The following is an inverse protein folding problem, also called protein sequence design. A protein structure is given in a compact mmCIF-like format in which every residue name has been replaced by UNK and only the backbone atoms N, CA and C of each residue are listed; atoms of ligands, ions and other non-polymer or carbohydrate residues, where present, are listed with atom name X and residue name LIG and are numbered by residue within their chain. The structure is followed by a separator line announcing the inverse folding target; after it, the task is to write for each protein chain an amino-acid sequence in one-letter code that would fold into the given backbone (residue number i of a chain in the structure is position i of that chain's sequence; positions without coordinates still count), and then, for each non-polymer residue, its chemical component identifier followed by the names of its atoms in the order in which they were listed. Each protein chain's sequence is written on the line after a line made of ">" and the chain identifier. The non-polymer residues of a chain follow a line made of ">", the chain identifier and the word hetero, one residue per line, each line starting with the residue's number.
data_IF_933905786992
#
_entry.id   IF_933905786992
#
_cell.length_a   1.000
_cell.length_b   1.000
_cell.length_c   1.000
_cell.angle_alpha   90.00
_cell.angle_beta   90.00
_cell.angle_gamma   90.00
#
_symmetry.space_group_name_H-M   'P 1'
#
loop_
_entity.id
_entity.type
_entity.pdbx_description
1 polymer ?
#
# COMPACT_ATOMS: atom_id res chain seq x y z
N UNK A 1 -28.84 26.36 24.84
CA UNK A 1 -28.39 25.36 25.53
C UNK A 1 -27.04 24.97 25.18
N UNK A 2 -25.90 25.81 24.79
CA UNK A 2 -24.67 25.31 25.10
C UNK A 2 -23.83 25.38 26.05
N UNK A 3 -24.06 24.04 26.48
CA UNK A 3 -23.06 24.19 27.72
C UNK A 3 -23.50 21.93 27.92
N UNK A 4 -22.31 21.26 28.44
CA UNK A 4 -21.96 19.97 29.31
C UNK A 4 -21.75 19.17 27.83
N UNK A 5 -21.16 19.25 26.96
CA UNK A 5 -20.47 17.72 25.75
C UNK A 5 -18.99 18.58 25.98
N UNK A 6 -18.41 17.47 27.32
CA UNK A 6 -16.72 17.34 27.03
C UNK A 6 -16.22 17.32 25.74
N UNK A 7 -15.27 17.63 25.47
CA UNK A 7 -14.15 17.96 24.63
C UNK A 7 -13.75 16.50 24.11
N UNK A 8 -14.58 15.97 23.00
CA UNK A 8 -14.10 15.16 22.24
C UNK A 8 -13.04 14.44 21.84
N UNK A 9 -12.90 13.33 21.93
CA UNK A 9 -11.31 13.05 21.41
C UNK A 9 -11.62 12.15 19.84
N UNK A 10 -10.11 11.69 19.71
CA UNK A 10 -10.35 11.38 18.21
C UNK A 10 -10.92 10.42 18.10
N UNK A 11 -11.11 9.53 18.22
CA UNK A 11 -12.07 8.13 18.26
C UNK A 11 -13.35 8.12 19.02
N UNK A 12 -13.69 9.11 19.57
CA UNK A 12 -15.42 9.42 19.81
C UNK A 12 -15.58 10.06 18.58
N UNK A 13 -14.68 10.76 18.07
CA UNK A 13 -15.30 12.02 16.78
C UNK A 13 -15.15 10.12 15.54
N UNK A 14 -14.25 9.28 15.16
CA UNK A 14 -13.94 8.33 14.42
C UNK A 14 -15.21 7.60 14.69
N UNK A 15 -15.57 7.28 15.82
CA UNK A 15 -17.24 6.46 15.89
C UNK A 15 -18.36 6.97 15.41
N UNK A 16 -18.30 8.13 15.91
CA UNK A 16 -19.66 9.57 15.28
C UNK A 16 -19.45 9.11 14.12
N UNK A 17 -18.69 9.56 13.04
CA UNK A 17 -18.74 9.44 11.78
C UNK A 17 -18.64 8.47 11.55
N UNK A 18 -18.30 7.25 11.24
CA UNK A 18 -18.28 5.85 10.82
C UNK A 18 -19.30 5.12 11.20
N UNK A 19 -20.85 6.13 12.03
CA UNK A 19 -21.64 5.88 12.37
C UNK A 19 -23.21 6.38 11.28
N UNK A 20 -22.57 7.69 11.10
CA UNK A 20 -23.21 8.23 10.28
C UNK A 20 -22.91 7.98 8.62
N UNK A 21 -22.18 7.39 8.40
CA UNK A 21 -21.80 7.10 7.04
C UNK A 21 -22.39 5.89 7.01
N UNK A 22 -22.26 4.55 7.77
CA UNK A 22 -22.84 3.32 8.21
C UNK A 22 -24.80 3.55 7.64
N UNK A 23 -25.23 4.68 8.11
CA UNK A 23 -26.37 5.02 8.51
C UNK A 23 -27.07 5.57 6.91
N UNK A 24 -26.04 6.12 6.18
CA UNK A 24 -26.04 6.67 4.65
C UNK A 24 -25.81 7.72 4.62
N UNK A 25 -25.75 8.41 5.91
CA UNK A 25 -25.83 9.85 6.25
C UNK A 25 -24.94 10.83 6.02
N UNK A 26 -23.68 10.63 4.42
CA UNK A 26 -23.04 11.51 4.69
C UNK A 26 -22.84 13.00 4.42
N UNK A 27 -23.87 13.57 4.64
CA UNK A 27 -23.66 14.85 5.15
C UNK A 27 -23.53 15.66 6.73
N UNK A 28 -24.25 14.32 7.38
CA UNK A 28 -24.16 15.22 8.86
C UNK A 28 -22.64 14.13 9.59
N UNK A 29 -22.38 13.59 8.45
CA UNK A 29 -20.51 13.11 8.88
C UNK A 29 -19.75 13.73 8.46
N UNK A 30 -20.01 14.27 7.58
CA UNK A 30 -19.26 15.91 7.30
C UNK A 30 -19.62 17.04 8.25
N UNK A 31 -20.55 17.58 8.61
CA UNK A 31 -20.86 18.20 9.87
C UNK A 31 -19.90 17.72 10.67
N UNK A 32 -19.76 16.34 11.19
CA UNK A 32 -19.61 16.21 12.48
C UNK A 32 -17.70 16.15 12.37
N UNK A 33 -17.52 16.26 11.06
CA UNK A 33 -16.13 15.84 10.43
C UNK A 33 -15.38 17.82 10.43
N UNK A 34 -16.05 18.66 10.24
CA UNK A 34 -16.36 20.16 10.30
C UNK A 34 -16.48 20.51 11.76
N UNK A 35 -16.75 19.81 12.22
CA UNK A 35 -16.63 20.20 14.02
C UNK A 35 -15.65 19.19 14.64
N UNK A 36 -14.74 18.52 14.57
CA UNK A 36 -13.68 17.95 14.66
C UNK A 36 -12.58 18.22 14.53
N UNK A 37 -12.60 19.22 12.89
CA UNK A 37 -11.36 19.87 12.28
C UNK A 37 -11.07 20.76 13.36
N UNK A 38 -11.97 21.46 14.12
CA UNK A 38 -12.36 23.16 14.44
C UNK A 38 -11.54 22.42 15.71
N UNK A 39 -11.71 21.27 16.26
CA UNK A 39 -11.45 21.41 17.60
C UNK A 39 -10.26 20.22 17.98
N UNK A 40 -9.71 19.74 16.44
CA UNK A 40 -8.70 18.76 16.70
C UNK A 40 -7.60 19.61 16.66
N UNK A 41 -6.53 18.50 17.54
CA UNK A 41 -4.68 19.14 17.77
C UNK A 41 -4.23 18.05 16.66
N UNK A 42 -4.50 16.58 17.44
CA UNK A 42 -3.81 15.71 16.73
C UNK A 42 -3.57 15.71 15.60
N UNK A 43 -4.65 15.88 14.59
CA UNK A 43 -4.97 15.60 13.39
C UNK A 43 -4.66 14.22 12.78
N UNK A 44 -5.54 13.45 13.57
CA UNK A 44 -5.55 12.08 13.37
C UNK A 44 -6.17 11.49 12.18
N UNK A 45 -4.95 10.99 11.05
CA UNK A 45 -5.34 10.88 9.65
C UNK A 45 -6.64 9.71 9.67
N UNK A 46 -6.43 9.14 10.87
CA UNK A 46 -7.70 8.03 11.04
C UNK A 46 -9.08 8.51 10.64
N UNK A 47 -9.33 9.93 11.33
CA UNK A 47 -10.53 10.51 11.36
C UNK A 47 -11.03 10.95 9.60
N UNK A 48 -10.04 11.73 9.19
CA UNK A 48 -10.95 12.19 7.44
C UNK A 48 -10.47 10.80 6.45
N UNK A 49 -10.07 10.38 7.41
CA UNK A 49 -10.07 8.58 6.38
C UNK A 49 -11.49 7.88 5.64
N UNK A 50 -12.47 8.28 6.94
CA UNK A 50 -13.98 7.71 6.64
C UNK A 50 -14.15 8.34 5.69
N UNK A 51 -14.19 9.72 6.11
CA UNK A 51 -14.82 10.26 4.59
C UNK A 51 -14.32 10.40 3.39
N UNK A 52 -12.70 10.05 2.91
CA UNK A 52 -12.48 9.89 1.55
C UNK A 52 -12.63 8.31 1.64
N UNK A 53 -12.94 7.72 2.63
CA UNK A 53 -13.17 6.01 1.71
C UNK A 53 -14.84 6.53 1.85
N UNK A 54 -15.52 7.32 2.27
CA UNK A 54 -16.93 7.49 2.02
C UNK A 54 -17.41 7.54 0.84
N UNK A 55 -16.50 8.98 -0.18
CA UNK A 55 -16.02 9.10 -1.47
C UNK A 55 -16.10 8.09 -2.60
N UNK A 56 -15.12 7.76 -1.83
CA UNK A 56 -14.57 6.44 -3.04
C UNK A 56 -15.02 5.31 -3.31
N UNK A 57 -16.17 4.70 -2.19
CA UNK A 57 -16.89 4.07 -2.30
C UNK A 57 -17.85 4.14 -2.49
N UNK A 58 -18.94 5.51 -2.87
CA UNK A 58 -19.34 6.36 -3.69
C UNK A 58 -19.40 6.41 -5.20
N UNK A 59 -17.92 5.96 -5.81
CA UNK A 59 -17.36 6.40 -6.89
C UNK A 59 -17.30 7.99 -7.36
N UNK A 60 -17.56 9.22 -6.14
CA UNK A 60 -17.06 10.03 -5.93
C UNK A 60 -15.78 10.87 -5.81
N UNK A 61 -14.88 10.44 -7.24
CA UNK A 61 -13.23 10.44 -6.95
C UNK A 61 -12.94 12.01 -6.52
N UNK A 62 -13.62 12.65 -7.81
CA UNK A 62 -13.55 14.06 -7.94
C UNK A 62 -13.34 14.87 -6.28
N UNK A 63 -14.60 14.48 -5.99
CA UNK A 63 -15.37 15.00 -4.46
C UNK A 63 -13.69 14.10 -3.03
N UNK A 64 -13.38 13.40 -3.60
CA UNK A 64 -12.37 12.58 -2.71
C UNK A 64 -11.23 13.01 -2.79
N UNK A 65 -10.75 13.54 -3.78
CA UNK A 65 -9.39 14.36 -4.22
C UNK A 65 -9.57 15.45 -3.82
N UNK A 66 -10.69 16.57 -3.95
CA UNK A 66 -11.04 17.97 -3.10
C UNK A 66 -10.39 17.78 -1.74
N UNK A 67 -11.61 16.73 -1.07
CA UNK A 67 -11.31 16.70 0.24
C UNK A 67 -9.92 16.60 1.02
N UNK A 68 -9.04 15.73 0.17
CA UNK A 68 -7.60 14.88 0.51
C UNK A 68 -6.73 16.18 0.32
N UNK A 69 -7.10 17.00 -0.83
CA UNK A 69 -6.14 18.54 -1.03
C UNK A 69 -6.45 19.33 0.26
N UNK A 70 -8.01 19.68 0.10
CA UNK A 70 -8.10 20.99 0.85
C UNK A 70 -7.95 20.49 2.31
N UNK A 71 -9.04 19.62 2.73
CA UNK A 71 -9.20 19.29 4.11
C UNK A 71 -8.42 18.27 4.75
N UNK A 72 -7.17 17.75 4.37
CA UNK A 72 -6.31 17.15 5.08
C UNK A 72 -4.60 17.73 4.30
N UNK A 73 -4.13 17.40 2.84
CA UNK A 73 -2.91 18.61 3.06
C UNK A 73 -3.01 19.52 3.60
N UNK A 74 -3.76 20.67 2.76
CA UNK A 74 -3.57 21.89 3.42
C UNK A 74 -3.60 22.53 4.73
N UNK A 75 -4.50 21.36 5.44
CA UNK A 75 -4.68 21.62 7.53
C UNK A 75 -3.38 21.10 7.79
N UNK A 76 -2.15 20.53 7.23
CA UNK A 76 -1.08 19.84 7.83
C UNK A 76 -1.71 18.24 8.29
N UNK A 77 -2.08 17.98 7.96
CA UNK A 77 -3.06 16.33 8.37
C UNK A 77 -1.89 15.82 7.36
N UNK A 78 -0.89 14.59 8.23
CA UNK A 78 -0.02 14.07 7.45
C UNK A 78 -0.70 12.86 7.12
N UNK A 79 -0.48 12.77 5.30
CA UNK A 79 -1.45 11.20 4.74
C UNK A 79 -0.55 10.20 5.23
N UNK A 80 -1.81 8.98 6.16
CA UNK A 80 -1.15 7.64 6.55
C UNK A 80 -1.01 6.80 5.48
N UNK A 81 -0.82 5.78 5.51
CA UNK A 81 -0.50 4.44 4.59
C UNK A 81 -1.67 4.12 3.73
N UNK A 82 -2.88 4.23 4.84
CA UNK A 82 -4.39 3.37 4.63
C UNK A 82 -4.91 4.80 3.74
N UNK A 83 -4.60 6.22 3.61
CA UNK A 83 -5.02 7.44 3.49
C UNK A 83 -4.68 6.88 1.72
N UNK A 84 -3.06 6.88 0.93
CA UNK A 84 -2.94 6.40 -0.15
C UNK A 84 -3.06 4.95 -0.63
N UNK A 85 -3.56 3.93 0.53
CA UNK A 85 -3.92 2.68 -0.06
C UNK A 85 -5.78 3.03 -0.56
N UNK A 86 -6.55 4.44 0.00
CA UNK A 86 -7.78 4.31 -0.23
C UNK A 86 -7.92 5.34 -1.64
N UNK A 87 -6.52 6.11 -1.77
CA UNK A 87 -6.69 6.85 -2.88
C UNK A 87 -6.29 5.52 -4.19
N UNK A 88 -5.16 5.00 -3.72
CA UNK A 88 -4.97 3.94 -4.99
C UNK A 88 -6.32 3.11 -5.41
N UNK A 89 -7.43 2.55 -4.49
CA UNK A 89 -8.25 1.80 -4.83
C UNK A 89 -8.74 2.79 -5.47
N UNK A 90 -9.51 3.94 -5.58
CA UNK A 90 -10.21 5.05 -6.43
C UNK A 90 -9.64 5.51 -7.72
N UNK A 91 -7.98 5.39 -7.91
CA UNK A 91 -7.79 6.10 -8.97
C UNK A 91 -7.98 4.54 -9.73
N UNK A 92 -7.46 3.45 -9.63
CA UNK A 92 -7.72 2.08 -10.13
C UNK A 92 -9.47 2.26 -10.84
N UNK A 93 -10.51 2.59 -9.92
CA UNK A 93 -11.54 2.47 -10.35
C UNK A 93 -11.94 3.42 -11.63
N UNK A 94 -11.26 4.47 -11.67
CA UNK A 94 -11.14 5.43 -12.56
C UNK A 94 -10.02 5.50 -13.85
N UNK A 95 -8.87 4.47 -13.65
CA UNK A 95 -8.55 4.37 -14.81
C UNK A 95 -7.19 4.89 -14.79
N UNK A 96 -6.88 5.78 -13.74
CA UNK A 96 -5.89 6.94 -13.65
C UNK A 96 -4.59 6.27 -13.48
N UNK A 97 -3.82 5.66 -14.77
CA UNK A 97 -2.27 4.72 -14.05
C UNK A 97 -1.70 5.93 -13.22
N UNK A 98 -0.81 6.80 -14.05
CA UNK A 98 0.00 7.17 -13.56
C UNK A 98 -0.22 7.90 -11.97
N UNK A 99 -1.35 8.11 -11.22
CA UNK A 99 -2.11 8.53 -9.94
C UNK A 99 -2.11 6.90 -9.41
N UNK A 100 -2.37 5.76 -10.24
CA UNK A 100 -2.16 4.70 -8.97
C UNK A 100 -0.71 4.57 -8.78
N UNK A 101 0.18 4.64 -9.80
CA UNK A 101 1.82 4.10 -9.48
C UNK A 101 2.16 5.21 -8.76
N UNK A 102 1.89 6.62 -8.20
CA UNK A 102 2.15 7.53 -7.89
C UNK A 102 1.64 7.01 -6.29
N UNK A 103 0.19 7.13 -6.38
CA UNK A 103 -0.47 6.69 -4.20
C UNK A 103 0.16 5.35 -4.23
N UNK A 104 0.31 4.12 -4.66
CA UNK A 104 1.14 3.03 -4.55
C UNK A 104 2.25 3.56 -3.68
N UNK A 105 3.01 3.85 -4.50
CA UNK A 105 4.58 4.46 -4.05
C UNK A 105 4.82 5.12 -2.61
N UNK A 106 3.39 6.07 -2.57
CA UNK A 106 3.48 6.97 -1.35
C UNK A 106 2.66 6.01 -0.32
N UNK A 107 1.95 5.04 -0.49
CA UNK A 107 1.35 4.11 0.45
C UNK A 107 2.58 3.39 0.97
N UNK A 108 3.06 2.66 0.29
CA UNK A 108 4.53 1.86 0.71
C UNK A 108 5.54 2.91 1.16
N UNK A 109 5.31 4.32 0.92
CA UNK A 109 6.74 5.12 1.52
C UNK A 109 6.69 5.61 2.80
N UNK A 110 5.42 5.61 3.08
CA UNK A 110 4.62 6.17 4.42
C UNK A 110 5.06 4.99 5.95
N UNK A 111 5.18 3.94 5.69
CA UNK A 111 5.70 3.14 6.52
C UNK A 111 6.89 2.20 6.30
N UNK A 112 7.61 2.03 7.85
CA UNK A 112 8.81 1.33 7.87
C UNK A 112 9.12 -0.30 6.98
N UNK A 113 7.94 -1.03 7.81
CA UNK A 113 7.13 -2.39 7.15
C UNK A 113 6.11 -2.50 6.66
N UNK A 114 6.28 -2.78 5.23
CA UNK A 114 5.24 -3.10 4.78
C UNK A 114 4.25 -4.37 4.98
N UNK A 115 3.55 -4.48 5.22
CA UNK A 115 2.94 -5.55 5.43
C UNK A 115 2.07 -6.20 3.78
N UNK A 116 2.51 -6.57 3.00
CA UNK A 116 1.66 -6.26 1.42
C UNK A 116 0.00 -6.77 1.48
N UNK A 117 -0.49 -5.85 1.40
CA UNK A 117 -2.14 -6.31 1.12
C UNK A 117 -2.25 -6.68 -0.30
N UNK A 118 -2.46 -8.11 -0.09
CA UNK A 118 -2.77 -8.78 -1.56
C UNK A 118 -3.63 -8.63 -2.68
N UNK A 119 -4.33 -7.72 -1.75
CA UNK A 119 -6.00 -7.00 -2.88
C UNK A 119 -5.28 -5.78 -3.35
N UNK A 120 -4.64 -5.05 -2.43
CA UNK A 120 -4.28 -3.82 -3.21
C UNK A 120 -3.20 -4.09 -4.52
N UNK A 121 -2.36 -5.02 -4.41
CA UNK A 121 -1.26 -5.48 -5.45
C UNK A 121 -1.63 -6.31 -6.67
N UNK A 122 -2.58 -6.98 -6.28
CA UNK A 122 -3.37 -7.65 -7.09
C UNK A 122 -4.29 -6.44 -8.19
N UNK A 123 -5.03 -5.33 -7.75
CA UNK A 123 -5.76 -4.69 -8.39
C UNK A 123 -4.84 -3.56 -8.88
N UNK A 124 -3.79 -3.68 -8.89
CA UNK A 124 -2.43 -2.81 -9.51
C UNK A 124 -2.05 -3.36 -10.79
N UNK A 125 -1.75 -4.38 -10.44
CA UNK A 125 -1.00 -5.12 -11.58
C UNK A 125 -2.20 -5.61 -12.95
N UNK A 126 -3.59 -6.00 -12.36
CA UNK A 126 -4.77 -6.41 -13.03
C UNK A 126 -4.80 -5.27 -13.92
N UNK A 127 -4.91 -3.59 -13.71
CA UNK A 127 -4.95 -2.53 -14.26
C UNK A 127 -3.64 -2.56 -15.16
N UNK A 128 -2.31 -2.85 -14.86
CA UNK A 128 -1.43 -2.95 -15.63
C UNK A 128 -1.11 -3.92 -16.97
N UNK A 129 -1.67 -5.06 -16.85
CA UNK A 129 -1.55 -6.05 -17.20
C UNK A 129 -3.22 -6.06 -18.24
N UNK A 130 -4.33 -5.23 -18.15
CA UNK A 130 -5.37 -4.78 -18.69
C UNK A 130 -5.04 -3.79 -19.89
N UNK A 131 -4.15 -3.01 -19.51
CA UNK A 131 -3.19 -1.58 -20.38
C UNK A 131 -2.13 -2.03 -20.87
N UNK A 132 -1.44 -3.47 -21.12
CA UNK A 132 0.22 -3.74 -21.93
C UNK A 132 0.77 -3.35 -20.91
N UNK A 133 1.10 -2.39 -20.20
CA UNK A 133 1.92 -1.18 -19.78
C UNK A 133 3.01 -1.59 -18.63
N UNK A 134 4.44 -2.05 -19.54
CA UNK A 134 5.21 -2.64 -19.04
C UNK A 134 6.06 -2.05 -18.34
N UNK A 135 6.33 -0.27 -18.12
CA UNK A 135 6.70 0.32 -17.83
C UNK A 135 6.37 0.85 -15.97
N UNK A 136 4.87 0.44 -16.12
CA UNK A 136 4.48 0.94 -14.91
C UNK A 136 4.36 -0.36 -13.50
N UNK A 137 4.33 -1.55 -14.82
CA UNK A 137 4.79 -2.99 -13.75
C UNK A 137 6.19 -2.87 -13.74
N UNK A 138 7.56 -2.51 -14.17
CA UNK A 138 8.60 -2.26 -13.85
C UNK A 138 8.72 -1.51 -12.69
N UNK A 139 7.67 -0.27 -12.61
CA UNK A 139 7.98 0.35 -11.23
C UNK A 139 7.29 0.23 -10.03
N UNK A 140 6.10 -0.82 -10.67
CA UNK A 140 5.43 -1.44 -9.17
C UNK A 140 6.56 -2.28 -8.67
N UNK A 141 7.15 -3.35 -9.47
CA UNK A 141 8.75 -4.14 -9.09
C UNK A 141 9.74 -3.41 -8.53
N UNK A 142 10.35 -2.44 -9.03
CA UNK A 142 11.03 -1.61 -8.38
C UNK A 142 10.54 -0.86 -6.44
N UNK A 143 9.49 -0.77 -6.47
CA UNK A 143 8.75 -0.02 -4.95
C UNK A 143 8.81 -1.11 -4.20
N UNK A 144 8.33 -2.37 -4.81
CA UNK A 144 7.96 -3.78 -4.09
C UNK A 144 9.01 -4.01 -3.29
N UNK A 145 10.56 -4.10 -4.35
CA UNK A 145 11.95 -4.25 -4.19
C UNK A 145 12.26 -3.71 -2.89
N UNK A 146 12.50 -2.35 -3.21
CA UNK A 146 12.93 -1.86 -2.11
C UNK A 146 11.98 -1.15 -0.69
N UNK A 147 10.85 -2.12 -0.88
CA UNK A 147 9.92 -2.19 0.69
C UNK A 147 10.25 -3.41 1.36
N UNK A 148 10.93 -3.96 0.08
CA UNK A 148 11.41 -5.79 1.13
C UNK A 148 13.01 -5.55 1.39
N UNK A 149 13.74 -4.64 1.16
CA UNK A 149 14.47 -3.95 1.51
C UNK A 149 14.35 -3.65 2.68
N UNK A 150 13.84 -2.77 2.84
CA UNK A 150 13.65 -2.12 4.12
C UNK A 150 12.92 -2.80 5.43
N UNK A 151 12.13 -4.00 4.83
CA UNK A 151 12.52 -4.52 5.83
C UNK A 151 13.26 -5.90 6.00
N UNK A 152 14.35 -6.50 5.70
CA UNK A 152 15.10 -7.05 5.48
C UNK A 152 16.55 -6.95 6.08
N UNK A 153 16.80 -5.86 6.80
CA UNK A 153 17.43 -5.03 7.79
C UNK A 153 16.98 -5.58 9.21
N UNK A 154 15.76 -6.32 8.74
CA UNK A 154 15.50 -7.10 10.73
C UNK A 154 15.53 -8.39 10.95
N UNK A 155 16.14 -9.07 9.82
CA UNK A 155 16.74 -10.72 9.73
C UNK A 155 15.96 -11.65 9.79
N UNK A 156 15.94 -11.56 7.74
CA UNK A 156 15.82 -13.73 8.10
C UNK A 156 16.50 -14.05 6.75
N UNK A 157 17.92 -14.29 7.54
CA UNK A 157 17.96 -15.54 6.33
C UNK A 157 16.99 -16.68 6.32
N UNK A 158 17.08 -17.27 4.85
CA UNK A 158 15.98 -18.57 4.49
C UNK A 158 17.02 -19.60 5.07
N UNK A 159 16.44 -20.08 5.44
CA UNK A 159 17.23 -21.84 6.05
C UNK A 159 17.42 -22.27 4.40
N UNK A 160 18.36 -23.30 4.35
CA UNK A 160 18.90 -24.04 3.73
C UNK A 160 17.68 -24.53 3.30
N UNK A 161 16.84 -25.39 3.82
CA UNK A 161 15.91 -26.33 3.04
C UNK A 161 14.84 -25.07 2.28
N UNK A 162 14.42 -24.28 3.17
CA UNK A 162 13.36 -23.58 2.17
C UNK A 162 13.84 -23.25 0.80
N UNK A 163 15.51 -23.07 1.07
CA UNK A 163 15.74 -22.40 0.01
C UNK A 163 16.20 -23.46 -1.64
N UNK A 164 15.74 -24.63 -1.07
CA UNK A 164 16.41 -25.84 -1.48
C UNK A 164 14.79 -25.64 -2.59
N UNK A 165 13.88 -26.35 -1.58
CA UNK A 165 11.98 -26.11 -1.82
C UNK A 165 12.19 -25.07 -3.02
N UNK A 166 12.30 -23.72 -2.93
CA UNK A 166 11.89 -22.61 -3.84
C UNK A 166 12.72 -23.36 -4.85
N UNK A 167 14.23 -23.61 -5.01
CA UNK A 167 14.98 -23.94 -6.32
C UNK A 167 14.24 -25.22 -6.88
N UNK A 168 13.59 -26.24 -6.28
CA UNK A 168 12.71 -27.53 -6.86
C UNK A 168 11.74 -27.35 -7.52
N UNK A 169 10.97 -25.81 -7.29
CA UNK A 169 9.43 -25.61 -7.51
C UNK A 169 10.01 -24.77 -8.95
N UNK A 170 11.11 -23.71 -8.71
CA UNK A 170 11.31 -23.17 -10.29
C UNK A 170 12.03 -24.15 -11.30
N UNK A 171 12.72 -25.19 -10.99
CA UNK A 171 12.70 -26.34 -11.97
C UNK A 171 11.73 -26.89 -12.32
N UNK A 172 10.47 -27.05 -11.69
CA UNK A 172 9.49 -27.93 -12.01
C UNK A 172 8.12 -26.76 -12.71
N UNK A 173 8.38 -25.54 -12.13
CA UNK A 173 7.20 -24.62 -12.44
C UNK A 173 7.84 -22.98 -12.80
N UNK A 174 9.07 -23.12 -13.44
CA UNK A 174 9.65 -21.78 -14.15
C UNK A 174 8.45 -20.88 -15.03
N UNK A 175 7.27 -21.55 -15.40
CA UNK A 175 6.36 -20.82 -16.19
C UNK A 175 5.34 -20.13 -14.87
N UNK A 176 5.10 -20.79 -14.11
CA UNK A 176 4.38 -20.18 -12.89
C UNK A 176 4.48 -18.84 -12.33
N UNK A 177 3.78 -17.79 -12.02
CA UNK A 177 4.41 -16.56 -11.17
C UNK A 177 4.61 -16.17 -10.04
N UNK A 178 3.73 -17.31 -9.48
CA UNK A 178 3.98 -17.26 -7.90
C UNK A 178 5.46 -18.03 -8.00
N UNK A 179 5.59 -18.97 -8.60
CA UNK A 179 6.95 -19.65 -8.40
C UNK A 179 8.34 -18.42 -9.15
N UNK A 180 7.86 -17.88 -10.14
CA UNK A 180 9.08 -16.91 -10.39
C UNK A 180 8.93 -15.80 -9.25
N UNK A 181 8.19 -15.38 -8.58
CA UNK A 181 8.14 -14.21 -7.08
C UNK A 181 8.92 -15.02 -6.17
N UNK A 182 8.76 -16.26 -6.06
CA UNK A 182 9.60 -16.88 -5.10
C UNK A 182 10.98 -17.04 -5.23
N UNK A 183 11.48 -17.19 -6.34
CA UNK A 183 12.59 -17.35 -6.72
C UNK A 183 13.14 -17.62 -8.69
N UNK A 184 13.87 -17.00 -8.87
CA UNK A 184 14.22 -17.48 -10.57
C UNK A 184 15.76 -17.36 -10.21
N UNK A 185 16.19 -18.66 -11.16
CA UNK A 185 17.51 -19.60 -11.21
C UNK A 185 18.05 -19.36 -12.44
N UNK A 186 19.09 -19.27 -12.59
CA UNK A 186 20.41 -19.52 -13.46
C UNK A 186 21.55 -20.58 -13.30
N UNK A 187 21.33 -21.43 -14.21
CA UNK A 187 22.53 -22.32 -13.94
C UNK A 187 23.45 -21.77 -14.84
N UNK A 188 24.78 -21.75 -13.62
CA UNK A 188 26.33 -20.98 -14.39
C UNK A 188 27.07 -21.88 -14.91
N UNK A 189 27.30 -21.16 -16.55
CA UNK A 189 28.18 -22.05 -17.39
C UNK A 189 29.42 -22.53 -16.85
N UNK A 190 29.58 -21.97 -15.56
CA UNK A 190 31.00 -22.66 -15.45
C UNK A 190 31.24 -23.74 -13.69
N UNK A 191 29.73 -23.73 -13.00
CA UNK A 191 29.68 -24.26 -12.04
C UNK A 191 28.10 -25.26 -12.22
N UNK A 192 28.59 -26.52 -11.24
CA UNK A 192 27.20 -26.83 -11.58
C UNK A 192 25.98 -26.39 -10.38
N UNK A 193 26.22 -25.02 -9.39
CA UNK A 193 26.11 -24.39 -8.73
C UNK A 193 24.93 -23.43 -9.22
N UNK A 194 23.86 -23.74 -9.39
CA UNK A 194 22.56 -22.60 -10.14
C UNK A 194 22.29 -21.69 -9.21
N UNK A 195 22.60 -20.60 -9.00
CA UNK A 195 22.33 -19.28 -8.52
C UNK A 195 21.07 -18.55 -8.91
N UNK A 196 20.45 -18.06 -7.54
CA UNK A 196 19.16 -16.82 -7.88
C UNK A 196 19.41 -15.94 -8.40
N UNK A 197 18.54 -15.53 -9.72
CA UNK A 197 18.63 -14.28 -10.19
C UNK A 197 17.44 -13.33 -10.91
N UNK A 198 16.65 -13.46 -9.46
CA UNK A 198 14.86 -12.85 -9.55
C UNK A 198 14.58 -13.52 -8.59
N UNK A 199 13.31 -13.06 -7.83
CA UNK A 199 12.69 -13.13 -7.07
C UNK A 199 13.39 -13.08 -5.55
N UNK A 200 12.47 -13.71 -4.63
CA UNK A 200 12.30 -13.38 -3.45
C UNK A 200 14.01 -14.57 -2.92
N UNK A 201 14.02 -15.23 -3.29
CA UNK A 201 15.34 -16.07 -3.13
C UNK A 201 16.52 -15.33 -3.48
N UNK A 202 16.52 -14.43 -4.76
CA UNK A 202 18.11 -14.05 -4.71
C UNK A 202 18.17 -12.82 -3.64
N UNK A 203 17.46 -12.19 -3.10
CA UNK A 203 17.34 -10.94 -2.62
C UNK A 203 17.85 -11.58 -0.67
N UNK A 204 17.17 -13.02 -0.56
CA UNK A 204 17.72 -13.53 0.80
C UNK A 204 19.12 -14.25 0.94
N UNK A 205 20.24 -14.52 -0.07
CA UNK A 205 20.68 -15.32 -0.15
C UNK A 205 21.94 -14.39 -1.20
N UNK A 206 22.00 -13.58 -1.73
CA UNK A 206 23.13 -12.78 -1.82
C UNK A 206 24.30 -12.42 -1.19
N UNK A 207 25.46 -12.82 -0.97
CA UNK A 207 26.26 -12.47 -0.25
C UNK A 207 26.19 -11.31 0.47
N UNK A 208 26.49 -10.88 0.89
CA UNK A 208 27.09 -9.26 1.53
C UNK A 208 28.36 -9.43 0.80
N UNK A 209 28.33 -8.47 -0.40
CA UNK A 209 29.03 -8.30 -0.90
C UNK A 209 30.54 -7.48 0.10
N UNK A 210 31.67 -7.94 0.68
CA UNK A 210 32.40 -7.52 1.42
C UNK A 210 33.11 -7.05 0.89
N UNK A 211 32.83 -5.42 1.57
CA UNK A 211 33.96 -4.51 1.25
C UNK A 211 34.89 -4.43 2.54
N UNK A 212 36.17 -5.29 2.10
CA UNK A 212 37.09 -4.68 2.64
C UNK A 212 37.49 -2.74 2.86
#
# INVERSE_FOLDING_TARGET
>A
MKSTFRKLNDAEYNCMISSMIKLNELKEAENIYTEWESVSITGDSRVPNLILAAYINKNEMKMAENFFEKRMVEKGIVPSYTSWELLTYGCVHEKEMDKVLECFKKAIGSVKKWDPDEKIVRKVYGMLEEYGNVEGAEQVLVTLRDAGERMKKDKVELNDETYQLIKLLHRKYSGNFLVNMLGKWKESEYSEQSVPVGGLAYYVTAPSQGND
#
